data_IF_315976805194
#
_entry.id   IF_315976805194
#
_cell.length_a   1.000
_cell.length_b   1.000
_cell.length_c   1.000
_cell.angle_alpha   90.00
_cell.angle_beta   90.00
_cell.angle_gamma   90.00
#
_symmetry.space_group_name_H-M   'P 1'
#
loop_
_entity.id
_entity.type
_entity.pdbx_description
1 polymer ?
#
# COMPACT_ATOMS: atom_id res chain seq x y z
N UNK A 1 -13.53 13.92 -2.81
CA UNK A 1 -14.24 13.35 -1.92
C UNK A 1 -15.97 14.19 -2.53
N UNK A 2 -15.92 15.04 -2.89
CA UNK A 2 -17.19 15.74 -3.89
C UNK A 2 -17.09 14.65 -4.73
N UNK A 3 -16.02 14.20 -5.38
CA UNK A 3 -16.63 13.46 -7.02
C UNK A 3 -16.88 11.89 -6.43
N UNK A 4 -16.75 11.84 -5.65
CA UNK A 4 -16.81 10.00 -5.00
C UNK A 4 -18.44 10.61 -4.94
N UNK A 5 -18.67 11.39 -3.91
CA UNK A 5 -20.23 11.36 -3.81
C UNK A 5 -20.99 11.76 -4.32
N UNK A 6 -20.93 12.35 -6.09
CA UNK A 6 -20.97 12.42 -7.13
C UNK A 6 -21.61 11.30 -8.06
N UNK A 7 -20.82 10.27 -8.03
CA UNK A 7 -20.68 9.30 -8.21
C UNK A 7 -21.83 8.14 -7.89
N UNK A 8 -21.66 8.48 -6.29
CA UNK A 8 -22.49 7.51 -5.34
C UNK A 8 -24.33 7.73 -5.78
N UNK A 9 -24.53 9.12 -5.36
CA UNK A 9 -25.57 9.82 -5.05
C UNK A 9 -26.14 9.94 -6.64
N UNK A 10 -25.85 10.74 -7.43
CA UNK A 10 -26.59 11.14 -8.93
C UNK A 10 -25.70 10.15 -9.88
N UNK A 11 -24.61 9.66 -10.37
CA UNK A 11 -24.18 9.36 -11.41
C UNK A 11 -24.58 8.10 -11.56
N UNK A 12 -24.38 7.22 -10.67
CA UNK A 12 -24.52 5.90 -10.71
C UNK A 12 -26.05 5.25 -10.24
N UNK A 13 -26.56 5.88 -9.66
CA UNK A 13 -28.10 5.98 -9.61
C UNK A 13 -28.98 6.34 -10.90
N UNK A 14 -28.57 7.50 -11.46
CA UNK A 14 -29.18 8.30 -12.37
C UNK A 14 -28.75 6.79 -13.43
N UNK A 15 -27.89 6.56 -14.24
CA UNK A 15 -27.19 5.54 -15.06
C UNK A 15 -28.74 4.51 -15.05
N UNK A 16 -28.23 3.81 -13.63
CA UNK A 16 -29.05 2.58 -13.61
C UNK A 16 -30.76 2.90 -13.75
N UNK A 17 -31.23 4.05 -13.39
CA UNK A 17 -32.64 4.45 -13.89
C UNK A 17 -33.15 4.44 -15.14
N UNK A 18 -31.46 5.33 -16.12
CA UNK A 18 -31.94 5.00 -17.31
C UNK A 18 -31.70 4.01 -18.16
N UNK A 19 -31.12 3.37 -17.70
CA UNK A 19 -31.43 1.88 -18.34
C UNK A 19 -32.55 0.93 -18.15
N UNK A 20 -32.95 0.72 -16.71
CA UNK A 20 -34.68 0.87 -16.31
C UNK A 20 -35.89 1.24 -17.48
N UNK A 21 -35.51 2.62 -17.49
CA UNK A 21 -36.54 3.38 -18.61
C UNK A 21 -36.31 2.88 -19.62
N UNK A 22 -34.89 2.73 -20.27
CA UNK A 22 -35.05 1.95 -21.22
C UNK A 22 -35.36 0.88 -21.73
N UNK A 23 -34.91 -0.41 -20.69
CA UNK A 23 -35.90 -1.33 -20.89
C UNK A 23 -37.67 -1.38 -20.88
N UNK A 24 -38.07 -0.76 -19.95
CA UNK A 24 -39.42 -0.30 -20.09
C UNK A 24 -40.01 0.50 -21.77
N UNK A 25 -39.24 1.42 -22.39
CA UNK A 25 -39.07 1.73 -23.66
C UNK A 25 -39.03 0.67 -24.20
N UNK A 26 -37.99 -0.46 -24.78
CA UNK A 26 -37.88 -1.40 -25.53
C UNK A 26 -38.96 -2.34 -25.79
N UNK A 27 -40.13 -2.46 -24.91
CA UNK A 27 -41.18 -3.04 -25.05
C UNK A 27 -42.10 -2.03 -25.90
N UNK A 28 -42.24 -1.14 -25.32
CA UNK A 28 -42.98 0.04 -26.56
C UNK A 28 -42.97 -0.49 -27.47
N UNK A 29 -41.08 0.02 -28.00
CA UNK A 29 -40.87 -0.22 -29.38
C UNK A 29 -41.21 -1.05 -29.70
N UNK A 30 -41.12 -2.64 -29.14
CA UNK A 30 -41.68 -3.93 -29.85
C UNK A 30 -42.81 -3.96 -29.97
N UNK A 31 -43.85 -3.76 -29.11
CA UNK A 31 -45.35 -3.61 -29.71
C UNK A 31 -45.44 -2.41 -30.79
N UNK A 32 -45.02 -1.52 -30.65
CA UNK A 32 -45.36 -0.04 -31.78
C UNK A 32 -44.14 -1.30 -33.70
N UNK A 33 -43.57 -1.59 -32.90
CA UNK A 33 -42.81 -2.40 -34.59
C UNK A 33 -43.87 -3.50 -34.98
N UNK A 34 -43.92 -4.60 -34.25
CA UNK A 34 -45.47 -5.59 -34.44
C UNK A 34 -46.66 -5.06 -34.88
N UNK A 35 -47.31 -3.85 -34.04
CA UNK A 35 -48.31 -3.31 -34.42
C UNK A 35 -48.16 -2.48 -36.21
N UNK A 36 -47.58 -1.94 -36.12
CA UNK A 36 -47.41 -1.18 -37.48
C UNK A 36 -47.02 -2.19 -38.16
N UNK A 37 -45.92 -3.11 -38.38
CA UNK A 37 -45.90 -4.23 -39.29
C UNK A 37 -47.29 -5.10 -39.51
N UNK A 38 -48.11 -5.01 -38.82
CA UNK A 38 -49.26 -6.07 -38.78
C UNK A 38 -50.44 -4.77 -39.66
N UNK A 39 -50.58 -3.72 -39.27
CA UNK A 39 -51.30 -2.49 -39.55
C UNK A 39 -51.15 -1.58 -40.99
N UNK A 40 -49.72 -1.74 -41.63
CA UNK A 40 -49.18 -1.35 -42.90
C UNK A 40 -49.69 -1.70 -43.85
N UNK A 41 -49.97 -1.47 -45.11
CA UNK A 41 -50.00 -1.98 -46.19
C UNK A 41 -48.56 -2.05 -47.27
N UNK A 42 -47.34 -1.50 -46.56
CA UNK A 42 -46.33 -1.10 -47.17
C UNK A 42 -45.65 -2.02 -45.89
N UNK A 43 -45.13 -3.40 -46.02
CA UNK A 43 -44.32 -4.52 -45.19
C UNK A 43 -43.09 -4.11 -45.22
N UNK A 44 -42.31 -3.55 -46.45
CA UNK A 44 -41.00 -3.36 -46.71
C UNK A 44 -40.88 -2.15 -45.92
N UNK A 45 -41.56 -0.98 -46.28
CA UNK A 45 -41.10 0.31 -45.58
C UNK A 45 -41.30 0.01 -43.57
N UNK A 46 -42.42 -0.72 -43.09
CA UNK A 46 -42.71 -1.47 -42.07
C UNK A 46 -41.07 -2.18 -41.14
N UNK A 47 -40.69 -2.88 -42.26
CA UNK A 47 -39.55 -3.71 -41.92
C UNK A 47 -38.39 -3.02 -41.75
N UNK A 48 -38.43 -1.77 -42.25
CA UNK A 48 -37.14 -1.06 -42.50
C UNK A 48 -37.28 -0.09 -41.22
N UNK A 49 -38.35 0.26 -40.88
CA UNK A 49 -38.47 1.59 -39.62
C UNK A 49 -38.16 0.41 -38.31
N UNK A 50 -38.52 -0.37 -38.16
CA UNK A 50 -38.08 -1.77 -37.08
C UNK A 50 -36.69 -1.82 -37.65
N UNK A 51 -36.03 -1.91 -38.62
CA UNK A 51 -35.01 -1.95 -38.41
C UNK A 51 -33.98 -1.19 -37.73
N UNK A 52 -34.69 0.14 -38.10
CA UNK A 52 -33.77 1.53 -37.72
C UNK A 52 -34.46 1.75 -36.29
N UNK A 53 -35.06 1.22 -35.90
CA UNK A 53 -35.48 1.44 -34.30
C UNK A 53 -34.68 0.31 -33.12
N UNK A 54 -34.79 -0.50 -33.84
CA UNK A 54 -33.35 -2.04 -33.02
C UNK A 54 -31.90 -1.41 -33.46
N UNK A 55 -31.55 -0.72 -34.03
CA UNK A 55 -30.12 -0.11 -34.32
C UNK A 55 -29.93 1.05 -33.45
N UNK A 56 -31.26 1.62 -33.41
CA UNK A 56 -30.71 2.74 -32.48
C UNK A 56 -31.34 2.07 -30.93
N UNK A 57 -32.05 1.55 -30.62
CA UNK A 57 -32.09 1.11 -29.54
C UNK A 57 -31.06 -0.03 -28.36
N UNK A 58 -30.48 -0.59 -29.78
CA UNK A 58 -28.97 -1.34 -29.31
C UNK A 58 -28.06 -0.47 -29.10
N UNK A 59 -28.10 0.62 -29.88
CA UNK A 59 -26.82 1.74 -29.57
C UNK A 59 -26.64 2.86 -28.71
N UNK A 60 -28.40 3.00 -28.31
CA UNK A 60 -28.18 3.59 -26.87
C UNK A 60 -28.21 2.99 -25.44
N UNK A 61 -28.66 1.47 -25.61
CA UNK A 61 -28.40 0.49 -24.34
C UNK A 61 -26.80 0.35 -24.44
N UNK A 62 -26.01 0.07 -25.15
CA UNK A 62 -24.73 -0.15 -25.32
C UNK A 62 -23.87 0.96 -24.63
N UNK A 63 -24.45 2.35 -25.38
CA UNK A 63 -23.98 3.31 -24.49
C UNK A 63 -23.78 3.76 -23.01
N UNK A 64 -25.38 3.48 -22.98
CA UNK A 64 -25.87 3.52 -21.22
C UNK A 64 -24.67 2.24 -20.48
N UNK A 65 -25.02 1.20 -20.60
CA UNK A 65 -24.09 0.43 -20.25
C UNK A 65 -22.93 0.62 -19.71
N UNK A 66 -21.88 1.36 -21.51
CA UNK A 66 -20.73 1.69 -21.11
C UNK A 66 -20.42 2.68 -20.48
N UNK A 67 -21.37 3.77 -19.99
CA UNK A 67 -21.35 4.75 -19.41
C UNK A 67 -21.13 4.45 -17.64
N UNK A 68 -22.07 3.98 -17.61
CA UNK A 68 -22.58 3.23 -15.87
C UNK A 68 -21.26 2.42 -15.90
N UNK A 69 -21.30 1.40 -16.18
CA UNK A 69 -19.83 1.11 -15.84
C UNK A 69 -18.27 1.71 -16.34
N UNK A 70 -17.94 2.89 -16.70
CA UNK A 70 -17.16 3.66 -16.62
C UNK A 70 -17.02 4.43 -15.20
N UNK A 71 -18.45 4.99 -14.67
CA UNK A 71 -18.64 5.52 -14.16
C UNK A 71 -18.26 4.34 -12.20
N UNK A 72 -19.41 3.37 -12.26
CA UNK A 72 -18.44 2.28 -11.62
C UNK A 72 -17.24 2.08 -11.14
N UNK A 73 -16.91 1.96 -12.27
CA UNK A 73 -14.80 1.77 -12.51
C UNK A 73 -14.31 2.66 -11.45
N UNK A 74 -14.72 3.64 -12.21
CA UNK A 74 -13.83 5.02 -11.27
C UNK A 74 -14.41 5.12 -10.29
N UNK A 75 -15.13 5.13 -9.62
CA UNK A 75 -15.88 5.11 -8.10
C UNK A 75 -14.95 4.09 -7.36
N UNK A 76 -14.34 2.62 -7.95
CA UNK A 76 -13.83 1.59 -7.29
C UNK A 76 -12.50 2.02 -7.27
N UNK A 77 -11.86 2.51 -7.98
CA UNK A 77 -10.33 3.44 -8.21
C UNK A 77 -10.54 4.46 -7.24
N UNK A 78 -11.62 5.21 -6.60
CA UNK A 78 -11.28 6.55 -6.21
C UNK A 78 -11.22 5.99 -4.31
N UNK A 79 -12.22 4.99 -4.10
CA UNK A 79 -11.93 4.23 -3.06
C UNK A 79 -10.92 3.17 -2.63
N UNK A 80 -10.28 2.38 -3.71
CA UNK A 80 -8.92 1.73 -3.65
C UNK A 80 -7.94 2.13 -3.36
N UNK A 81 -8.10 3.71 -3.64
CA UNK A 81 -6.76 5.02 -3.50
C UNK A 81 -6.81 5.57 -2.33
N UNK A 82 -8.14 5.87 -1.74
CA UNK A 82 -8.48 6.02 -0.29
C UNK A 82 -8.22 4.73 0.91
N UNK A 83 -8.28 3.46 0.84
CA UNK A 83 -8.07 2.45 1.33
C UNK A 83 -6.73 2.24 1.84
N UNK A 84 -5.74 2.66 0.33
CA UNK A 84 -4.66 2.87 0.55
C UNK A 84 -3.76 3.37 1.50
N UNK A 85 -4.54 5.22 1.40
CA UNK A 85 -4.17 5.89 1.89
C UNK A 85 -4.18 5.64 3.60
N UNK A 86 -5.71 5.52 4.04
CA UNK A 86 -6.05 5.31 4.90
C UNK A 86 -4.84 4.21 6.09
N UNK A 87 -4.40 2.81 4.53
CA UNK A 87 -3.68 1.83 5.67
C UNK A 87 -2.08 2.49 5.72
N UNK A 88 -1.55 3.24 4.87
CA UNK A 88 -0.64 4.12 5.40
C UNK A 88 -0.78 4.79 6.58
N UNK A 89 -1.72 5.29 6.91
CA UNK A 89 -1.79 6.33 7.85
C UNK A 89 -1.86 5.65 9.16
N UNK A 90 -2.92 4.30 8.81
CA UNK A 90 -2.80 3.13 10.16
C UNK A 90 -0.78 3.08 10.26
N UNK A 91 -0.36 2.50 9.87
CA UNK A 91 1.16 1.98 9.69
C UNK A 91 2.10 3.27 10.20
N UNK A 92 1.97 4.37 10.19
CA UNK A 92 3.14 5.42 10.80
C UNK A 92 2.02 5.57 12.14
N UNK A 93 0.92 5.25 12.24
CA UNK A 93 0.31 5.55 13.96
C UNK A 93 0.88 4.23 14.37
N UNK A 94 0.95 2.74 14.02
CA UNK A 94 1.40 1.75 14.61
C UNK A 94 2.95 1.84 15.03
N UNK A 95 3.75 2.52 13.82
CA UNK A 95 5.06 2.46 14.34
C UNK A 95 5.04 3.72 15.60
N UNK A 96 4.09 5.06 15.45
CA UNK A 96 4.17 5.75 16.26
C UNK A 96 4.10 5.16 17.82
N UNK A 97 3.29 3.93 17.60
CA UNK A 97 2.80 3.66 19.27
C UNK A 97 3.84 2.17 19.70
N UNK A 98 4.88 2.31 18.48
CA UNK A 98 6.02 1.06 19.11
C UNK A 98 6.77 2.00 19.20
N UNK A 99 7.23 3.17 19.01
CA UNK A 99 8.12 3.96 19.42
C UNK A 99 7.91 4.38 20.73
N UNK A 100 6.38 4.79 20.64
CA UNK A 100 6.03 5.38 22.49
C UNK A 100 6.90 3.88 23.17
N UNK A 101 6.14 2.97 22.92
CA UNK A 101 5.96 1.45 24.11
C UNK A 101 7.41 1.46 24.47
N UNK A 102 8.52 1.37 23.34
CA UNK A 102 10.05 1.28 23.04
C UNK A 102 10.46 2.42 24.69
N UNK A 103 10.12 3.46 24.28
CA UNK A 103 10.16 4.92 25.15
C UNK A 103 10.00 4.84 26.48
N UNK A 104 9.04 3.89 26.57
CA UNK A 104 8.44 4.03 28.27
C UNK A 104 9.40 2.38 28.71
N UNK A 105 9.49 1.36 28.22
CA UNK A 105 9.97 0.45 28.88
C UNK A 105 11.26 0.65 28.75
N UNK A 106 12.25 1.76 27.99
CA UNK A 106 13.46 2.33 28.34
C UNK A 106 13.79 3.51 29.26
N UNK A 107 12.52 4.12 29.94
CA UNK A 107 12.48 4.54 31.31
C UNK A 107 12.21 4.04 32.42
N UNK A 108 11.54 2.55 32.34
CA UNK A 108 12.19 1.71 33.49
C UNK A 108 13.02 1.01 33.46
N UNK A 109 13.39 0.79 32.53
CA UNK A 109 14.73 0.21 32.60
C UNK A 109 16.10 0.95 33.14
N UNK A 110 15.83 2.35 32.88
CA UNK A 110 16.55 3.65 33.02
C UNK A 110 16.20 3.99 34.84
N UNK A 111 15.24 3.32 35.50
CA UNK A 111 14.85 4.15 37.06
C UNK A 111 15.53 2.56 37.62
N UNK A 112 15.83 1.74 37.12
CA UNK A 112 16.46 0.18 37.48
C UNK A 112 17.79 0.05 37.77
N UNK A 113 18.76 0.84 36.39
CA UNK A 113 19.97 0.60 36.42
C UNK A 113 21.07 2.15 36.85
N UNK A 114 21.93 1.51 37.36
CA UNK A 114 22.95 2.91 37.48
C UNK A 114 24.03 3.14 36.26
N UNK A 115 24.05 4.23 36.31
CA UNK A 115 25.13 4.39 34.98
C UNK A 115 26.25 4.03 35.17
N UNK A 116 26.71 3.15 34.41
CA UNK A 116 28.61 2.85 34.42
C UNK A 116 29.11 4.36 33.93
N UNK A 117 29.88 4.81 34.77
CA UNK A 117 30.71 5.73 34.38
C UNK A 117 32.14 4.67 33.26
N UNK A 118 32.16 5.06 32.18
CA UNK A 118 33.27 4.41 31.42
C UNK A 118 34.21 5.68 31.28
N UNK A 119 35.27 5.39 32.26
CA UNK A 119 36.53 6.06 32.34
C UNK A 119 37.13 6.49 31.08
N UNK A 120 37.66 7.60 30.14
CA UNK A 120 37.79 7.87 29.13
C UNK A 120 39.66 6.87 29.38
N UNK A 121 39.15 6.09 28.45
CA UNK A 121 40.64 5.15 28.47
C UNK A 121 41.53 5.84 27.55
N UNK A 122 42.80 6.09 27.79
CA UNK A 122 43.72 6.52 26.41
C UNK A 122 43.50 5.57 25.47
N UNK A 123 43.94 6.33 24.31
CA UNK A 123 44.02 5.59 23.45
C UNK A 123 45.59 4.84 23.76
N UNK A 124 45.67 3.61 23.02
CA UNK A 124 46.80 2.60 22.92
C UNK A 124 47.71 3.14 22.08
N UNK A 125 48.87 4.15 22.12
CA UNK A 125 50.06 4.93 20.85
C UNK A 125 50.84 3.67 21.06
N UNK A 126 51.32 3.56 19.62
CA UNK A 126 52.40 2.86 19.55
C UNK A 126 53.56 3.46 20.12
N UNK A 127 54.49 2.92 20.50
CA UNK A 127 56.03 3.80 21.04
C UNK A 127 56.43 3.90 20.26
N UNK A 128 56.85 5.52 19.91
CA UNK A 128 57.55 6.21 19.20
C UNK A 128 59.02 5.94 18.61
N UNK A 129 59.51 4.96 19.28
CA UNK A 129 60.98 4.11 19.19
C UNK A 129 60.70 2.77 18.90
N UNK A 130 60.62 2.32 17.40
CA UNK A 130 60.49 1.53 17.38
C UNK A 130 61.70 0.07 17.75
N UNK A 131 62.02 -0.39 18.71
CA UNK A 131 63.09 -1.30 19.48
C UNK A 131 63.92 -2.15 17.83
N UNK A 132 64.78 -1.50 18.13
CA UNK A 132 65.77 -2.11 16.80
C UNK A 132 65.74 -3.50 16.58
N UNK A 133 65.58 -4.53 15.94
CA UNK A 133 65.59 -5.89 15.97
C UNK A 133 66.45 -6.25 16.23
N UNK A 134 66.57 -7.18 17.71
CA UNK A 134 68.26 -7.20 18.27
C UNK A 134 68.29 -8.68 17.60
N UNK A 135 69.34 -9.21 17.22
CA UNK A 135 70.00 -10.06 16.61
C UNK A 135 69.67 -11.54 17.63
N UNK A 136 69.17 -12.94 17.13
CA UNK A 136 68.76 -13.91 18.78
C UNK A 136 70.18 -14.44 19.11
N UNK A 137 70.33 -14.27 20.40
CA UNK A 137 71.69 -14.82 20.67
C UNK A 137 71.13 -15.64 21.95
N UNK A 138 71.68 -16.76 22.05
CA UNK A 138 70.96 -18.19 23.03
C UNK A 138 71.90 -17.66 24.10
N UNK A 139 71.34 -17.21 25.39
CA UNK A 139 71.97 -17.18 26.42
C UNK A 139 71.04 -18.42 27.26
N UNK A 140 71.95 -19.28 27.99
CA UNK A 140 71.49 -20.15 28.96
C UNK A 140 70.31 -19.65 29.72
N UNK A 141 70.01 -20.07 30.49
CA UNK A 141 68.48 -19.45 30.73
C UNK A 141 68.94 -19.93 32.27
N UNK A 142 69.32 -18.39 33.27
CA UNK A 142 69.82 -18.67 34.12
C UNK A 142 68.14 -18.89 35.18
N UNK A 143 68.36 -20.16 36.15
CA UNK A 143 67.36 -20.26 37.07
C UNK A 143 66.95 -19.67 38.68
N UNK A 144 68.46 -19.45 38.58
CA UNK A 144 69.04 -19.09 39.73
C UNK A 144 67.89 -17.23 40.01
N UNK A 145 67.76 -16.68 39.22
CA UNK A 145 67.11 -15.65 39.18
C UNK A 145 65.71 -15.84 39.53
N UNK A 146 65.28 -16.84 39.50
CA UNK A 146 64.13 -17.35 40.07
C UNK A 146 63.75 -17.93 41.71
N UNK A 147 65.03 -17.83 42.35
CA UNK A 147 64.97 -18.51 43.28
C UNK A 147 64.70 -17.39 44.78
N UNK A 148 64.73 -16.34 44.26
CA UNK A 148 64.06 -15.16 45.22
C UNK A 148 62.50 -14.45 44.57
N UNK A 149 61.94 -14.79 43.41
CA UNK A 149 60.31 -14.51 42.88
C UNK A 149 59.79 -15.85 42.86
N UNK A 150 58.73 -15.68 44.08
CA UNK A 150 58.02 -16.59 44.64
C UNK A 150 57.09 -16.16 46.27
N UNK A 151 56.21 -16.54 46.48
CA UNK A 151 55.44 -16.78 47.87
C UNK A 151 56.15 -18.10 48.34
N UNK A 152 56.93 -18.95 47.86
CA UNK A 152 57.85 -20.07 48.57
C UNK A 152 58.57 -19.68 50.15
N UNK A 153 57.81 -20.76 50.87
CA UNK A 153 58.11 -20.50 51.94
C UNK A 153 59.61 -20.29 52.20
N UNK A 154 60.51 -19.64 52.72
CA UNK A 154 62.00 -19.47 53.72
C UNK A 154 61.70 -20.38 54.96
#
# INVERSE_FOLDING_TARGET
MAELQMLLEEEIPGGRRALFDSYTNLERVADYCENNYIQSADKQRALEETKAYTTQSLASVAYLINTLANNVLQMLDIQASQLRRMESSINHISQTVDIHKEKVARREIGILTTNKNTSRTHKIIAPANLERPVRYIRKPIDYTILDDIGHGVK
#
